data_IF_027636492640
#
_entry.id   IF_027636492640
#
_cell.length_a   1.000
_cell.length_b   1.000
_cell.length_c   1.000
_cell.angle_alpha   90.00
_cell.angle_beta   90.00
_cell.angle_gamma   90.00
#
_symmetry.space_group_name_H-M   'P 1'
#
loop_
_entity.id
_entity.type
_entity.pdbx_description
1 polymer ?
#
# COMPACT_ATOMS: atom_id res chain seq x y z
N UNK A 1 -13.34 -7.96 9.88
CA UNK A 1 -13.90 -8.27 11.04
C UNK A 1 -14.62 -6.81 11.48
N UNK A 2 -14.07 -5.54 11.87
CA UNK A 2 -14.89 -4.29 11.93
C UNK A 2 -16.05 -3.84 10.87
N UNK A 3 -15.57 -4.49 9.53
CA UNK A 3 -16.54 -4.10 8.58
C UNK A 3 -18.00 -4.85 8.56
N UNK A 4 -17.38 -6.22 9.20
CA UNK A 4 -18.63 -7.24 8.79
C UNK A 4 -19.55 -7.13 10.16
N UNK A 5 -19.10 -6.02 11.41
CA UNK A 5 -20.62 -6.32 12.60
C UNK A 5 -21.60 -5.89 12.32
N UNK A 6 -22.80 -6.83 12.27
CA UNK A 6 -23.95 -6.46 11.71
C UNK A 6 -24.92 -7.78 11.19
N UNK A 7 -23.48 -8.25 10.46
CA UNK A 7 -23.91 -9.45 9.79
C UNK A 7 -24.70 -9.90 8.56
N UNK A 8 -25.43 -8.54 8.37
CA UNK A 8 -25.99 -8.11 7.01
C UNK A 8 -25.31 -8.79 5.77
N UNK A 9 -26.56 -8.99 4.71
CA UNK A 9 -25.97 -9.40 3.26
C UNK A 9 -24.82 -8.26 2.29
N UNK A 10 -25.24 -6.98 2.78
CA UNK A 10 -24.70 -6.45 2.09
C UNK A 10 -23.29 -5.64 2.94
N UNK A 11 -23.40 -5.97 3.84
CA UNK A 11 -22.15 -5.90 5.10
C UNK A 11 -20.93 -7.04 4.68
N UNK A 12 -21.31 -8.25 4.61
CA UNK A 12 -20.60 -8.95 4.19
C UNK A 12 -19.95 -9.30 2.87
N UNK A 13 -20.46 -8.79 1.80
CA UNK A 13 -20.01 -8.47 0.07
C UNK A 13 -19.26 -7.25 0.61
N UNK A 14 -19.58 -6.28 1.06
CA UNK A 14 -18.50 -5.10 1.48
C UNK A 14 -17.00 -5.80 2.36
N UNK A 15 -17.19 -6.53 3.26
CA UNK A 15 -16.50 -6.87 3.51
C UNK A 15 -15.36 -7.93 2.88
N UNK A 16 -15.84 -8.73 2.36
CA UNK A 16 -14.97 -9.56 1.02
C UNK A 16 -14.07 -8.53 0.23
N UNK A 17 -15.05 -7.63 -0.51
CA UNK A 17 -14.20 -6.99 -1.53
C UNK A 17 -12.70 -6.45 -1.16
N UNK A 18 -12.98 -5.51 0.38
CA UNK A 18 -12.09 -5.18 1.45
C UNK A 18 -11.43 -5.75 1.46
N UNK A 19 -11.16 -7.19 2.22
CA UNK A 19 -10.71 -8.21 2.63
C UNK A 19 -9.41 -8.63 0.97
N UNK A 20 -10.11 -8.37 -0.03
CA UNK A 20 -9.44 -9.20 -1.48
C UNK A 20 -8.82 -8.01 -1.41
N UNK A 21 -9.32 -6.86 -1.48
CA UNK A 21 -8.32 -5.35 -2.52
C UNK A 21 -7.05 -5.27 -1.19
N UNK A 22 -6.97 -5.47 -0.27
CA UNK A 22 -6.08 -5.36 0.86
C UNK A 22 -5.29 -6.44 1.09
N UNK A 23 -5.54 -7.89 0.61
CA UNK A 23 -5.05 -8.88 0.62
C UNK A 23 -3.87 -8.34 -1.10
N UNK A 24 -4.61 -8.02 -2.04
CA UNK A 24 -3.80 -7.80 -3.34
C UNK A 24 -2.51 -6.56 -2.91
N UNK A 25 -2.82 -5.99 -2.19
CA UNK A 25 -2.01 -4.92 -2.37
C UNK A 25 -1.03 -5.19 -0.98
N UNK A 26 -1.15 -5.96 0.04
CA UNK A 26 -0.66 -6.28 1.13
C UNK A 26 0.88 -7.49 0.10
N UNK A 27 0.00 -7.98 -0.79
CA UNK A 27 1.16 -9.35 -1.75
C UNK A 27 2.16 -8.37 -2.30
N UNK A 28 1.51 -7.50 -3.22
CA UNK A 28 2.42 -6.49 -3.96
C UNK A 28 3.45 -6.06 -2.78
N UNK A 29 3.01 -5.46 -1.41
CA UNK A 29 4.21 -5.07 -0.46
C UNK A 29 5.36 -6.34 -0.06
N UNK A 30 4.78 -7.47 -0.28
CA UNK A 30 5.56 -8.56 0.03
C UNK A 30 6.41 -8.98 -0.96
N UNK A 31 5.94 -8.43 -2.56
CA UNK A 31 6.98 -8.72 -3.75
C UNK A 31 8.02 -7.82 -3.38
N UNK A 32 7.21 -6.53 -3.52
CA UNK A 32 8.46 -5.40 -2.95
C UNK A 32 9.69 -5.70 -2.20
N UNK A 33 9.57 -6.03 -1.05
CA UNK A 33 10.48 -6.47 -0.16
C UNK A 33 10.71 -7.63 0.21
N UNK A 34 10.92 -8.93 -0.69
CA UNK A 34 10.80 -10.26 -1.24
C UNK A 34 12.20 -9.86 -2.36
N UNK A 35 11.87 -8.96 -3.54
CA UNK A 35 12.67 -8.13 -4.52
C UNK A 35 14.00 -7.76 -3.61
N UNK A 36 13.56 -6.81 -3.50
CA UNK A 36 14.40 -5.82 -2.32
C UNK A 36 15.66 -6.72 -1.66
N UNK A 37 14.99 -7.53 -0.43
CA UNK A 37 16.20 -8.55 -0.11
C UNK A 37 16.96 -9.45 -1.01
N UNK A 38 16.21 -9.94 -1.82
CA UNK A 38 16.68 -10.66 -2.56
C UNK A 38 18.08 -10.10 -2.99
N UNK A 39 17.80 -8.87 -3.95
CA UNK A 39 18.93 -7.57 -4.18
C UNK A 39 19.83 -7.21 -3.36
N UNK A 40 19.01 -6.27 -2.41
CA UNK A 40 19.87 -5.81 -1.22
C UNK A 40 20.74 -6.65 -0.38
N UNK A 41 20.40 -8.17 0.00
CA UNK A 41 20.43 -8.50 1.21
C UNK A 41 20.16 -7.85 2.69
N UNK A 42 19.45 -6.82 2.79
CA UNK A 42 18.41 -5.84 3.66
C UNK A 42 17.30 -5.25 3.97
N UNK A 43 16.42 -5.69 4.55
CA UNK A 43 15.45 -4.64 4.75
C UNK A 43 15.16 -3.44 5.28
N UNK A 44 16.81 -3.16 6.29
CA UNK A 44 16.80 -1.91 7.05
C UNK A 44 17.27 -0.64 6.16
N UNK A 45 16.13 0.44 6.27
CA UNK A 45 15.50 1.37 5.17
C UNK A 45 16.77 2.36 4.90
N UNK A 46 17.67 2.20 5.84
CA UNK A 46 19.03 3.17 6.09
C UNK A 46 19.85 2.64 5.11
N UNK A 47 20.03 1.17 5.42
CA UNK A 47 20.86 0.11 4.49
C UNK A 47 20.37 0.14 2.74
N UNK A 48 19.16 0.28 2.96
CA UNK A 48 18.64 0.15 1.30
C UNK A 48 19.04 1.82 0.70
N UNK A 49 18.99 2.99 1.52
CA UNK A 49 19.27 4.06 1.23
C UNK A 49 20.53 4.09 0.02
N UNK A 50 21.50 3.72 1.01
CA UNK A 50 22.66 3.52 0.30
C UNK A 50 22.98 2.72 -0.73
N UNK A 51 22.80 1.78 -0.74
CA UNK A 51 22.47 0.62 -1.61
C UNK A 51 21.84 -0.42 -2.99
N UNK A 52 20.84 1.15 -2.58
CA UNK A 52 19.98 1.08 -3.91
C UNK A 52 20.32 0.95 -5.21
N UNK A 53 21.47 1.91 -5.19
CA UNK A 53 22.03 2.03 -6.69
C UNK A 53 23.08 0.73 -7.30
N UNK A 54 23.34 -0.06 -6.14
CA UNK A 54 24.02 -1.68 -6.13
C UNK A 54 23.16 -1.84 -7.22
N UNK A 55 21.83 -2.13 -6.81
CA UNK A 55 20.78 -3.05 -7.98
C UNK A 55 20.64 -2.54 -9.54
N UNK A 56 20.70 -3.28 -10.24
CA UNK A 56 20.52 -2.78 -11.78
C UNK A 56 18.97 -2.16 -11.79
N UNK A 57 19.26 -0.84 -12.81
CA UNK A 57 18.32 -0.21 -12.76
C UNK A 57 16.78 -0.55 -12.95
N UNK A 58 16.81 -1.63 -13.75
CA UNK A 58 15.26 -2.24 -13.66
C UNK A 58 14.82 -3.31 -12.72
N UNK A 59 15.65 -3.47 -11.80
CA UNK A 59 15.02 -3.97 -10.61
C UNK A 59 14.66 -2.78 -9.95
N UNK A 60 15.49 -1.74 -9.83
CA UNK A 60 15.00 -0.45 -9.20
C UNK A 60 13.92 0.22 -9.72
N UNK A 61 13.40 0.22 -10.50
CA UNK A 61 12.29 0.55 -11.46
C UNK A 61 11.39 -0.83 -11.31
N UNK A 62 10.97 -1.91 -10.89
CA UNK A 62 10.04 -2.39 -10.54
C UNK A 62 9.92 -2.92 -9.56
N UNK A 63 10.87 -2.27 -8.29
CA UNK A 63 10.59 -1.95 -6.54
C UNK A 63 9.89 -1.20 -6.89
N UNK A 64 10.25 0.07 -6.79
CA UNK A 64 9.88 1.52 -7.08
C UNK A 64 8.34 1.73 -7.82
N UNK A 65 7.70 0.41 -8.75
CA UNK A 65 6.48 0.29 -9.22
C UNK A 65 5.56 -0.69 -8.19
N UNK A 66 6.19 -1.46 -7.98
CA UNK A 66 5.44 -2.30 -6.31
C UNK A 66 5.20 -1.82 -5.18
N UNK A 67 5.90 -0.96 -4.76
CA UNK A 67 5.76 0.17 -4.05
C UNK A 67 5.33 1.16 -4.08
N UNK A 68 4.67 1.74 -5.44
CA UNK A 68 3.67 2.93 -6.10
C UNK A 68 2.10 2.01 -5.52
N UNK A 69 2.14 0.69 -6.49
CA UNK A 69 1.10 0.26 -6.54
C UNK A 69 0.46 -0.19 -5.05
N UNK A 70 1.47 -1.24 -4.19
CA UNK A 70 1.04 -1.15 -3.11
C UNK A 70 0.67 -0.17 -2.31
N UNK A 71 1.35 0.89 -2.10
CA UNK A 71 1.20 2.34 -1.07
C UNK A 71 -0.12 3.10 -1.94
N UNK A 72 0.01 2.93 -3.20
CA UNK A 72 -1.26 3.96 -4.01
C UNK A 72 -2.33 3.17 -3.73
N UNK A 73 -2.43 1.54 -3.78
CA UNK A 73 -3.71 0.91 -2.84
C UNK A 73 -4.46 1.24 -2.01
N UNK A 74 -3.68 1.53 -0.67
CA UNK A 74 -3.85 2.24 0.33
C UNK A 74 -3.97 3.48 0.82
N UNK A 75 -3.47 3.79 -0.21
CA UNK A 75 -3.82 6.24 -0.36
C UNK A 75 -4.84 5.61 -1.37
N UNK A 76 -5.55 5.26 -1.66
CA UNK A 76 -6.67 5.33 -2.82
C UNK A 76 -5.91 6.49 -4.03
N UNK A 77 -4.59 6.43 -4.17
CA UNK A 77 -4.39 7.32 -5.48
C UNK A 77 -4.79 6.57 -6.81
N UNK A 78 -4.85 7.76 -7.76
CA UNK A 78 -5.65 6.95 -9.04
C UNK A 78 -4.84 5.95 -9.69
N UNK A 79 -4.64 5.12 -9.94
CA UNK A 79 -6.45 5.18 -10.73
C UNK A 79 -6.99 3.75 -9.67
N UNK A 80 -6.15 3.17 -8.53
CA UNK A 80 -6.27 2.08 -7.31
C UNK A 80 -7.78 2.82 -6.57
N UNK A 81 -8.21 3.92 -6.73
CA UNK A 81 -9.16 4.29 -5.88
C UNK A 81 -10.47 3.76 -5.49
N UNK A 82 -11.09 2.86 -6.68
CA UNK A 82 -12.40 2.35 -6.93
C UNK A 82 -12.80 1.42 -5.37
N UNK A 83 -11.97 1.13 -4.56
CA UNK A 83 -12.33 0.50 -3.31
C UNK A 83 -12.95 1.23 -2.68
N UNK A 84 -12.86 3.11 -2.23
CA UNK A 84 -12.97 3.75 -1.53
C UNK A 84 -14.29 4.26 -1.45
N UNK A 85 -15.06 4.20 -2.96
CA UNK A 85 -16.61 4.82 -3.05
C UNK A 85 -17.49 3.81 -2.55
N UNK A 86 -16.57 2.49 -3.06
CA UNK A 86 -17.67 1.07 -2.82
C UNK A 86 -17.73 0.85 -1.45
N UNK A 87 -16.69 0.88 -0.55
CA UNK A 87 -16.53 0.52 0.79
C UNK A 87 -17.49 1.35 1.85
N UNK A 88 -17.79 2.53 1.60
CA UNK A 88 -18.78 3.65 2.42
C UNK A 88 -19.47 3.83 2.63
N UNK A 89 -20.47 2.96 1.60
CA UNK A 89 -22.10 3.23 1.73
C UNK A 89 -23.21 2.49 2.87
N UNK A 90 -22.08 1.48 2.99
CA UNK A 90 -22.27 0.39 3.81
C UNK A 90 -22.04 0.19 5.32
N UNK A 91 -20.82 0.36 6.14
CA UNK A 91 -20.62 0.51 7.19
C UNK A 91 -20.89 1.81 8.59
N UNK A 92 -21.26 1.15 9.91
CA UNK A 92 -21.64 2.22 11.14
C UNK A 92 -20.64 3.47 10.72
N UNK A 93 -21.15 4.72 10.80
CA UNK A 93 -20.58 5.70 11.45
C UNK A 93 -19.18 6.12 12.04
N UNK A 94 -18.98 5.47 12.94
CA UNK A 94 -17.82 5.35 14.06
C UNK A 94 -16.70 4.50 12.85
N UNK A 95 -16.63 3.47 12.09
CA UNK A 95 -15.78 2.53 11.40
C UNK A 95 -15.49 3.41 10.57
N UNK A 96 -16.37 4.09 9.66
CA UNK A 96 -16.07 5.04 8.04
C UNK A 96 -15.38 5.92 8.32
N UNK A 97 -15.12 6.27 9.80
CA UNK A 97 -14.32 7.80 10.37
C UNK A 97 -13.15 7.09 11.09
N UNK A 98 -12.89 6.38 11.38
CA UNK A 98 -11.77 5.66 11.24
C UNK A 98 -10.55 5.29 10.11
N UNK A 99 -11.80 4.96 9.12
CA UNK A 99 -11.01 4.25 8.03
C UNK A 99 -10.85 5.42 7.34
N UNK A 100 -11.68 6.17 6.86
CA UNK A 100 -11.11 7.73 6.25
C UNK A 100 -9.59 8.49 6.93
N UNK A 101 -9.91 8.24 8.04
CA UNK A 101 -8.66 9.56 9.09
C UNK A 101 -7.09 8.97 8.82
N UNK A 102 -7.57 7.69 8.84
CA UNK A 102 -5.81 6.87 9.40
C UNK A 102 -5.82 6.13 8.00
N UNK A 103 -6.21 5.05 7.00
CA UNK A 103 -5.98 4.10 6.47
C UNK A 103 -5.18 5.42 5.35
N UNK A 104 -5.49 6.01 4.68
CA UNK A 104 -5.26 6.93 3.39
C UNK A 104 -4.45 7.95 3.65
N UNK A 105 -3.88 8.15 5.26
CA UNK A 105 -2.61 9.38 5.44
C UNK A 105 -1.56 8.32 5.75
N UNK A 106 -1.61 7.46 5.95
CA UNK A 106 -0.50 6.17 6.49
C UNK A 106 -0.30 5.53 4.67
N UNK A 107 -0.67 5.47 3.75
CA UNK A 107 -0.65 4.97 2.44
C UNK A 107 0.42 6.37 1.99
N UNK A 108 -0.27 7.70 2.13
CA UNK A 108 0.68 9.18 1.46
C UNK A 108 2.02 9.08 2.37
N UNK A 109 1.78 8.89 3.62
CA UNK A 109 3.13 8.79 4.67
C UNK A 109 4.10 7.87 4.14
N UNK A 110 3.97 6.41 4.08
CA UNK A 110 4.63 5.42 3.29
C UNK A 110 5.42 5.67 2.01
N UNK A 111 4.81 6.72 1.16
CA UNK A 111 5.39 6.99 0.08
C UNK A 111 6.35 8.77 0.23
N UNK A 112 5.79 9.11 1.00
CA UNK A 112 6.49 10.29 1.33
C UNK A 112 7.71 9.60 2.08
N UNK A 113 7.78 8.90 3.07
CA UNK A 113 9.11 8.01 3.18
C UNK A 113 10.30 7.38 2.77
N UNK A 114 9.29 6.49 1.64
CA UNK A 114 10.03 5.36 1.41
C UNK A 114 10.30 5.97 -0.35
N UNK A 115 10.25 6.69 -0.91
CA UNK A 115 10.53 6.85 -2.03
C UNK A 115 11.41 7.91 -2.76
N UNK A 116 11.60 8.80 -1.57
CA UNK A 116 13.31 10.18 -1.56
C UNK A 116 13.62 9.15 -1.11
N UNK A 117 14.04 8.06 0.14
CA UNK A 117 14.67 7.69 0.30
C UNK A 117 15.85 7.00 -0.29
N UNK A 118 14.59 6.02 -0.52
CA UNK A 118 15.32 4.61 -1.85
C UNK A 118 15.61 4.98 -2.89
N UNK A 119 15.14 5.72 -3.11
CA UNK A 119 15.11 6.61 -5.03
C UNK A 119 15.45 7.94 -4.85
N UNK A 120 16.08 8.75 -4.59
CA UNK A 120 16.74 9.93 -4.43
C UNK A 120 16.95 10.68 -5.60
N UNK A 121 17.67 10.16 -6.86
CA UNK A 121 17.47 10.58 -8.32
C UNK A 121 15.70 10.55 -8.85
N UNK A 122 15.00 10.20 -8.51
CA UNK A 122 13.52 10.51 -8.81
C UNK A 122 12.70 12.41 -8.36
N UNK A 123 13.82 12.96 -7.40
CA UNK A 123 13.69 14.34 -6.95
C UNK A 123 14.86 15.13 -7.92
N UNK A 124 15.88 14.64 -8.58
CA UNK A 124 16.66 15.93 -8.87
C UNK A 124 16.21 15.68 -10.59
#
# INVERSE_FOLDING_TARGET
VLLTVGGTPSQLNGGIRYVVLNLVGSMMLLLAAGVTYGTLGTLNMAHIAVRMNDAPYLVQAMIAGLLLIAFGAKAAVFPVFFWLPSSYHTPHPAVTALFSGVLTKVGMYSMYRVFPLFFPWLLN
#
